data_IF_968209985866
#
_entry.id   IF_968209985866
#
_cell.length_a   1.000
_cell.length_b   1.000
_cell.length_c   1.000
_cell.angle_alpha   90.00
_cell.angle_beta   90.00
_cell.angle_gamma   90.00
#
_symmetry.space_group_name_H-M   'P 1'
#
loop_
_entity.id
_entity.type
_entity.pdbx_description
1 polymer ?
#
# COMPACT_ATOMS: atom_id res chain seq x y z
N UNK A 1 -25.85 18.27 -1.50
CA UNK A 1 -24.61 18.08 -0.79
C UNK A 1 -23.71 17.77 -1.80
N UNK A 2 -22.53 19.15 -2.09
CA UNK A 2 -21.48 18.30 -3.27
C UNK A 2 -20.70 17.37 -3.20
N UNK A 3 -21.24 16.36 -4.22
CA UNK A 3 -20.02 15.15 -4.16
C UNK A 3 -18.77 14.84 -3.90
N UNK A 4 -18.05 16.54 -4.75
CA UNK A 4 -17.14 16.53 -4.50
C UNK A 4 -16.29 17.20 -3.75
N UNK A 5 -17.06 17.75 -2.35
CA UNK A 5 -16.72 18.79 -1.48
C UNK A 5 -15.44 18.08 -0.45
N UNK A 6 -15.66 16.45 -0.76
CA UNK A 6 -14.71 15.82 0.43
C UNK A 6 -13.53 15.30 -0.48
N UNK A 7 -13.46 16.01 -1.42
CA UNK A 7 -12.24 15.89 -2.52
C UNK A 7 -11.17 17.17 -2.18
N UNK A 8 -11.77 18.21 -1.74
CA UNK A 8 -11.52 20.04 -1.53
C UNK A 8 -11.27 19.59 -0.01
N UNK A 9 -11.45 18.15 0.91
CA UNK A 9 -11.18 18.58 2.18
C UNK A 9 -9.24 18.47 2.36
N UNK A 10 -8.99 19.58 2.75
CA UNK A 10 -7.25 18.98 3.11
C UNK A 10 -7.14 18.21 3.86
N UNK A 11 -8.15 17.34 4.90
CA UNK A 11 -8.05 16.60 6.02
C UNK A 11 -7.68 15.40 5.33
N UNK A 12 -9.01 15.20 4.24
CA UNK A 12 -8.96 13.90 3.28
C UNK A 12 -7.99 13.91 2.23
N UNK A 13 -7.02 14.83 1.25
CA UNK A 13 -6.28 14.84 0.51
C UNK A 13 -5.03 14.36 1.50
N UNK A 14 -4.90 14.75 2.90
CA UNK A 14 -3.57 14.48 3.83
C UNK A 14 -3.54 13.21 3.93
N UNK A 15 -4.81 12.83 4.56
CA UNK A 15 -4.66 11.21 4.75
C UNK A 15 -4.75 10.12 3.51
N UNK A 16 -5.27 10.51 2.87
CA UNK A 16 -5.13 9.98 0.76
C UNK A 16 -3.36 9.81 0.80
N UNK A 17 -2.59 11.16 0.91
CA UNK A 17 -1.20 11.05 0.28
C UNK A 17 -0.75 10.51 1.49
N UNK A 18 -1.02 10.07 2.82
CA UNK A 18 -0.16 9.54 3.37
C UNK A 18 -0.68 7.67 2.85
N UNK A 19 -1.61 7.32 3.00
CA UNK A 19 -2.03 6.16 2.36
C UNK A 19 -1.55 6.15 1.16
N UNK A 20 -1.22 6.73 -0.06
CA UNK A 20 -0.89 6.27 -1.31
C UNK A 20 0.88 6.21 -1.05
N UNK A 21 1.34 6.91 -0.02
CA UNK A 21 2.93 6.51 0.38
C UNK A 21 3.51 5.52 0.65
N UNK A 22 2.41 4.83 1.79
CA UNK A 22 2.28 4.07 2.09
C UNK A 22 2.60 2.54 1.27
N UNK A 23 1.34 2.58 0.00
CA UNK A 23 1.83 1.38 -0.97
C UNK A 23 2.85 2.06 -2.03
N UNK A 24 3.37 3.31 -2.28
CA UNK A 24 4.54 3.57 -3.17
C UNK A 24 5.79 2.74 -2.54
N UNK A 25 5.98 3.34 -1.09
CA UNK A 25 7.02 2.61 -0.68
C UNK A 25 6.63 0.69 -0.31
N UNK A 26 5.69 0.58 -0.10
CA UNK A 26 5.98 -1.22 -0.02
C UNK A 26 6.52 -1.33 -1.63
N UNK A 27 5.75 -0.74 -2.98
CA UNK A 27 6.03 -1.02 -4.67
C UNK A 27 7.94 -0.89 -4.56
N UNK A 28 7.97 0.03 -3.91
CA UNK A 28 9.34 0.63 -4.32
C UNK A 28 10.57 -0.39 -3.92
N UNK A 29 10.29 -0.44 -2.41
CA UNK A 29 10.74 -2.15 -1.66
C UNK A 29 10.77 -3.01 -2.75
N UNK A 30 10.12 -3.38 -3.59
CA UNK A 30 10.25 -4.98 -3.98
C UNK A 30 11.95 -4.48 -5.43
N UNK A 31 10.85 -3.30 -6.01
CA UNK A 31 12.29 -2.70 -7.10
C UNK A 31 13.61 -2.43 -6.71
N UNK A 32 14.12 -2.26 -5.38
CA UNK A 32 15.11 -2.24 -4.52
C UNK A 32 15.80 -3.17 -4.05
N UNK A 33 14.98 -4.07 -3.92
CA UNK A 33 15.38 -5.89 -3.30
C UNK A 33 16.03 -6.45 -4.62
N UNK A 34 15.03 -6.31 -5.76
CA UNK A 34 15.11 -7.07 -6.73
C UNK A 34 16.68 -6.42 -7.78
N UNK A 35 17.04 -4.39 -7.36
CA UNK A 35 17.83 -4.69 -8.20
C UNK A 35 19.37 -4.38 -6.83
N UNK A 36 19.94 -4.83 -5.61
CA UNK A 36 20.58 -5.02 -4.90
C UNK A 36 20.69 -6.51 -4.58
N UNK A 37 19.71 -7.68 -4.62
CA UNK A 37 19.94 -9.20 -4.48
C UNK A 37 19.15 -9.79 -5.55
N UNK A 38 19.90 -10.99 -5.34
CA UNK A 38 19.17 -12.24 -6.32
C UNK A 38 18.28 -12.64 -5.60
N UNK A 39 17.57 -11.87 -4.99
CA UNK A 39 16.15 -12.57 -3.92
C UNK A 39 15.31 -12.26 -4.20
N UNK A 40 14.15 -13.38 -5.17
CA UNK A 40 13.03 -13.04 -5.92
C UNK A 40 11.91 -13.21 -4.68
N UNK A 41 11.82 -12.43 -4.32
CA UNK A 41 10.63 -12.66 -2.84
C UNK A 41 9.05 -12.94 -3.31
N UNK A 42 8.28 -13.07 -3.11
CA UNK A 42 6.87 -12.96 -3.67
C UNK A 42 6.36 -10.90 -2.92
N UNK A 43 5.54 -10.48 -4.35
CA UNK A 43 5.57 -8.55 -4.02
C UNK A 43 4.69 -8.51 -2.79
N UNK A 44 3.62 -9.54 -2.62
CA UNK A 44 2.82 -9.52 -1.28
C UNK A 44 3.71 -9.42 0.27
N UNK A 45 4.69 -9.65 0.00
CA UNK A 45 5.78 -9.50 1.63
C UNK A 45 6.51 -8.23 1.56
N UNK A 46 6.75 -7.55 -0.12
CA UNK A 46 6.97 -6.05 0.40
C UNK A 46 6.30 -5.05 1.46
N UNK A 47 4.91 -5.27 0.99
CA UNK A 47 3.83 -4.68 1.73
C UNK A 47 3.53 -5.06 3.30
N UNK A 48 3.92 -6.27 3.66
CA UNK A 48 4.19 -6.70 5.07
C UNK A 48 5.22 -6.17 5.46
N UNK A 49 6.46 -6.08 4.97
CA UNK A 49 7.95 -5.29 5.70
C UNK A 49 7.45 -4.30 5.53
N UNK A 50 6.94 -3.35 5.00
CA UNK A 50 6.28 -2.16 5.32
C UNK A 50 5.14 -1.78 6.31
N UNK A 51 4.65 -2.60 6.40
CA UNK A 51 3.68 -2.52 7.55
C UNK A 51 4.33 -2.73 8.99
N UNK A 52 5.29 -3.70 9.15
CA UNK A 52 6.06 -4.00 9.87
C UNK A 52 7.24 -3.02 10.44
N UNK A 53 7.59 -2.48 9.17
CA UNK A 53 8.37 -1.32 9.18
C UNK A 53 7.89 0.31 9.85
N UNK A 54 6.74 0.29 9.25
CA UNK A 54 5.89 1.50 10.10
C UNK A 54 6.00 1.29 11.54
N UNK A 55 5.76 -0.04 12.37
CA UNK A 55 5.77 0.29 13.11
C UNK A 55 6.70 0.57 14.05
N UNK A 56 8.11 0.16 13.72
CA UNK A 56 9.49 0.53 14.35
C UNK A 56 9.99 1.93 13.71
N UNK A 57 9.02 2.30 12.71
CA UNK A 57 9.93 3.17 12.09
C UNK A 57 9.86 5.18 13.16
N UNK A 58 11.01 5.59 13.34
CA UNK A 58 10.76 6.44 14.80
C UNK A 58 10.08 7.82 13.86
N UNK A 59 9.51 8.27 14.02
CA UNK A 59 8.69 9.66 13.87
C UNK A 59 7.65 9.40 12.87
N UNK A 60 7.24 8.68 12.93
CA UNK A 60 5.68 7.86 11.72
C UNK A 60 5.24 7.68 13.63
N UNK A 61 3.76 8.20 13.70
CA UNK A 61 3.26 7.78 14.59
C UNK A 61 1.43 8.17 14.02
N UNK A 62 0.62 7.27 15.47
CA UNK A 62 -0.75 8.06 14.94
C UNK A 62 -1.08 7.72 14.33
N UNK A 63 -2.02 8.82 13.26
CA UNK A 63 -2.41 8.56 12.30
C UNK A 63 -1.41 8.60 11.10
N UNK A 64 -0.52 9.09 11.07
CA UNK A 64 0.32 8.85 9.79
C UNK A 64 0.97 7.34 9.83
N UNK A 65 1.31 6.82 10.98
CA UNK A 65 1.64 5.24 10.87
C UNK A 65 0.29 4.66 10.56
N UNK A 66 -0.83 4.73 10.71
CA UNK A 66 -2.18 3.84 10.42
C UNK A 66 -2.00 4.44 8.86
N UNK A 67 -1.98 4.96 8.53
CA UNK A 67 -2.71 5.46 6.72
C UNK A 67 -1.61 4.63 5.88
N UNK A 68 -0.19 4.86 5.85
CA UNK A 68 1.19 4.19 5.50
C UNK A 68 0.70 2.92 5.93
N UNK A 69 0.35 2.44 7.18
CA UNK A 69 0.62 0.91 7.31
C UNK A 69 -1.03 0.36 6.37
N UNK A 70 -2.04 1.22 6.30
CA UNK A 70 -3.15 1.08 5.26
C UNK A 70 -2.86 0.98 3.72
N UNK A 71 -1.86 1.83 3.32
CA UNK A 71 -1.35 2.10 2.44
C UNK A 71 -0.63 0.65 1.46
N UNK A 72 0.05 0.12 2.53
CA UNK A 72 0.91 -0.81 2.54
C UNK A 72 0.80 -2.29 2.73
N UNK A 73 -0.82 -2.24 3.33
CA UNK A 73 -1.48 -3.35 3.42
C UNK A 73 -2.74 -3.75 2.16
N UNK A 74 -3.29 -2.49 1.60
CA UNK A 74 -4.14 -2.56 0.19
C UNK A 74 -2.82 -3.19 -1.08
N UNK A 75 -1.55 -2.77 -1.25
CA UNK A 75 -0.48 -3.35 -1.39
C UNK A 75 -0.29 -4.82 -1.32
N UNK A 76 -0.23 -5.15 -0.20
CA UNK A 76 -0.32 -6.82 -0.02
C UNK A 76 -1.03 -7.28 -0.35
N UNK A 77 -3.07 -6.85 -0.40
CA UNK A 77 -3.96 -7.89 -0.47
C UNK A 77 -4.10 -7.17 -2.46
N UNK A 78 -3.75 -6.23 -3.06
CA UNK A 78 -3.89 -6.21 -4.58
C UNK A 78 -2.72 -7.31 -4.81
N UNK A 79 -1.42 -7.80 -4.38
CA UNK A 79 -0.41 -8.84 -4.83
C UNK A 79 -0.65 -10.28 -4.87
N UNK A 80 -1.71 -10.04 -3.76
CA UNK A 80 -2.15 -11.25 -3.49
C UNK A 80 -3.43 -11.90 -4.25
N UNK A 81 -3.89 -10.93 -4.44
CA UNK A 81 -5.23 -11.44 -5.58
C UNK A 81 -4.75 -11.49 -7.06
N UNK A 82 -3.37 -10.60 -7.01
CA UNK A 82 -2.87 -10.89 -8.78
C UNK A 82 -2.42 -12.36 -8.54
N UNK A 83 -1.58 -12.94 -7.51
CA UNK A 83 -1.10 -14.04 -7.30
C UNK A 83 -1.86 -15.07 -7.53
N UNK A 84 -3.29 -14.99 -7.17
CA UNK A 84 -4.75 -15.96 -6.97
C UNK A 84 -5.76 -15.76 -8.40
N UNK A 85 -5.11 -14.91 -9.26
CA UNK A 85 -5.86 -14.49 -10.11
C UNK A 85 -7.39 -14.60 -10.39
N UNK A 86 -7.63 -13.44 -8.67
CA UNK A 86 -9.07 -13.08 -8.35
C UNK A 86 -9.13 -12.12 -9.54
N UNK A 87 -8.51 -11.31 -10.11
CA UNK A 87 -9.10 -10.06 -10.96
C UNK A 87 -9.61 -11.00 -11.98
N UNK A 88 -9.45 -12.26 -12.65
CA UNK A 88 -9.36 -12.68 -13.75
C UNK A 88 -11.22 -13.38 -13.23
N UNK A 89 -10.99 -13.79 -11.91
CA UNK A 89 -12.54 -14.15 -11.58
C UNK A 89 -13.63 -13.21 -11.23
N UNK A 90 -13.03 -12.07 -11.01
CA UNK A 90 -14.08 -11.21 -11.15
C UNK A 90 -14.65 -10.47 -12.48
N UNK A 91 -13.85 -10.38 -13.46
CA UNK A 91 -13.70 -10.34 -15.07
C UNK A 91 -14.85 -11.07 -15.67
N UNK A 92 -14.80 -12.55 -15.45
CA UNK A 92 -15.54 -13.53 -15.78
C UNK A 92 -16.30 -14.19 -15.09
N UNK A 93 -17.33 -13.04 -14.06
CA UNK A 93 -18.07 -12.53 -13.35
C UNK A 93 -19.12 -11.52 -13.87
N UNK A 94 -18.88 -10.82 -14.24
CA UNK A 94 -19.35 -9.23 -15.55
C UNK A 94 -19.58 -9.88 -16.51
#
# INVERSE_FOLDING_TARGET
MDAFGKLADPGFARDTALLVSGYSIAAALGVAAESMTDYDAPTEVYGLVTVVGAEYAPGVSGRQKRHVQLGAGAHTALALGERFGVRDAVEGAM
#
